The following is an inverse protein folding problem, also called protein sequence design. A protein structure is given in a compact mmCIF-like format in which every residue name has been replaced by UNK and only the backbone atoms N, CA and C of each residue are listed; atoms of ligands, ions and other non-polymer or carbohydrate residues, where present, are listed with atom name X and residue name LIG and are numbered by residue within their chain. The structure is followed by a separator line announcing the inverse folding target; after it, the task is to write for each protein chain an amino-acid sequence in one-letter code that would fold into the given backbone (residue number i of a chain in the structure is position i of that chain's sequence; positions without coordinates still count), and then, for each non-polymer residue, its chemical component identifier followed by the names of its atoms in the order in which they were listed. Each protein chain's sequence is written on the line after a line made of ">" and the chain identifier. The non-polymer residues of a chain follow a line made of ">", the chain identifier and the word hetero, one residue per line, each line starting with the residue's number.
data_IF_441068078033
#
_entry.id   IF_441068078033
#
_cell.length_a   1.000
_cell.length_b   1.000
_cell.length_c   1.000
_cell.angle_alpha   90.00
_cell.angle_beta   90.00
_cell.angle_gamma   90.00
#
_symmetry.space_group_name_H-M   'P 1'
#
loop_
_entity.id
_entity.type
_entity.pdbx_description
1 polymer ?
#
# COMPACT_ATOMS: atom_id res chain seq x y z
N UNK A 1 3.29 -43.01 21.33
CA UNK A 1 2.42 -43.30 19.75
C UNK A 1 2.52 -42.00 19.30
N UNK A 2 2.48 -42.21 18.35
CA UNK A 2 2.49 -40.74 16.94
C UNK A 2 0.86 -41.08 17.29
N UNK A 3 0.46 -39.55 17.40
CA UNK A 3 -1.69 -39.71 17.09
C UNK A 3 -1.45 -38.96 15.66
N UNK A 4 -1.83 -39.90 14.65
CA UNK A 4 -2.63 -40.01 13.40
C UNK A 4 -3.32 -38.96 13.52
N UNK A 5 -3.74 -37.64 13.18
CA UNK A 5 -4.38 -36.53 12.62
C UNK A 5 -5.14 -37.17 12.38
N UNK A 6 -6.57 -37.67 12.11
CA UNK A 6 -7.86 -38.27 11.64
C UNK A 6 -8.41 -37.44 10.18
N UNK A 7 -7.60 -37.13 9.82
CA UNK A 7 -8.28 -35.64 8.64
C UNK A 7 -7.58 -36.19 7.53
N UNK A 8 -8.03 -36.78 6.50
CA UNK A 8 -7.96 -37.54 5.64
C UNK A 8 -7.41 -36.46 4.75
N UNK A 9 -6.62 -35.97 4.48
CA UNK A 9 -5.80 -34.67 3.69
C UNK A 9 -6.04 -34.83 2.20
N UNK A 10 -6.16 -34.78 1.15
CA UNK A 10 -6.31 -35.07 -0.84
C UNK A 10 -5.40 -34.00 -1.05
N UNK A 11 -4.25 -34.11 -0.94
CA UNK A 11 -3.06 -33.78 -2.11
C UNK A 11 -2.13 -32.77 -0.46
N UNK A 12 -0.91 -32.41 -1.34
CA UNK A 12 -0.07 -31.39 -0.46
C UNK A 12 0.01 -30.08 -1.89
N UNK A 13 0.86 -29.03 -1.01
CA UNK A 13 1.33 -27.95 -1.86
C UNK A 13 2.77 -28.40 -1.68
N UNK A 14 2.80 -27.91 -3.24
CA UNK A 14 4.04 -27.38 -3.75
C UNK A 14 4.98 -26.05 -4.02
N UNK A 15 5.44 -26.28 -3.20
CA UNK A 15 6.16 -24.78 -3.07
C UNK A 15 7.20 -24.66 -3.82
N UNK A 16 7.65 -23.92 -5.10
CA UNK A 16 8.95 -23.75 -5.79
C UNK A 16 9.38 -22.07 -5.13
N UNK A 17 10.86 -22.30 -4.88
CA UNK A 17 11.71 -20.99 -4.44
C UNK A 17 12.99 -21.15 -4.92
N UNK A 18 13.63 -19.54 -5.03
CA UNK A 18 15.28 -19.63 -5.01
C UNK A 18 15.37 -19.52 -3.51
N UNK A 19 16.66 -19.64 -3.70
CA UNK A 19 18.03 -19.33 -2.55
C UNK A 19 19.28 -18.87 -2.92
N UNK A 20 19.83 -17.95 -2.49
CA UNK A 20 20.79 -16.90 -2.79
C UNK A 20 20.96 -15.87 -3.15
N UNK A 21 21.04 -14.93 -3.21
CA UNK A 21 21.23 -13.39 -3.81
C UNK A 21 22.46 -13.30 -4.58
N UNK A 22 21.92 -12.38 -5.62
CA UNK A 22 22.74 -12.12 -6.63
C UNK A 22 23.97 -11.27 -6.24
N UNK A 23 25.14 -11.75 -6.96
CA UNK A 23 25.40 -12.37 -8.03
C UNK A 23 25.09 -14.02 -8.14
N UNK A 24 25.66 -14.30 -7.60
CA UNK A 24 25.63 -16.04 -7.52
C UNK A 24 23.97 -16.04 -8.36
N UNK A 25 24.31 -17.38 -8.78
CA UNK A 25 23.24 -17.71 -9.89
C UNK A 25 22.39 -18.68 -8.40
N UNK A 26 20.90 -18.16 -8.53
CA UNK A 26 19.65 -18.23 -6.99
C UNK A 26 19.31 -20.07 -7.31
N UNK A 27 20.05 -21.20 -6.50
CA UNK A 27 19.30 -22.29 -6.33
C UNK A 27 18.12 -22.53 -6.20
N UNK A 28 17.20 -22.91 -7.10
CA UNK A 28 15.93 -23.76 -6.91
C UNK A 28 16.13 -24.67 -6.00
N UNK A 29 14.60 -24.67 -5.30
CA UNK A 29 14.13 -25.53 -3.97
C UNK A 29 12.64 -25.66 -4.07
N UNK A 30 12.12 -27.29 -4.04
CA UNK A 30 10.58 -27.53 -3.82
C UNK A 30 10.63 -27.82 -2.47
N UNK A 31 9.43 -27.69 -1.85
CA UNK A 31 9.50 -28.37 -0.59
C UNK A 31 7.76 -28.56 -0.82
N UNK A 32 7.53 -29.71 -0.05
CA UNK A 32 5.88 -30.36 0.00
C UNK A 32 5.54 -29.88 1.51
N UNK A 33 4.24 -29.63 1.50
CA UNK A 33 3.63 -29.12 2.82
C UNK A 33 2.46 -29.27 2.48
N UNK A 34 1.84 -29.89 3.43
CA UNK A 34 0.02 -29.90 3.84
C UNK A 34 -0.36 -28.28 4.20
N UNK A 35 0.30 -27.88 4.82
CA UNK A 35 -0.49 -26.36 5.18
C UNK A 35 0.28 -24.95 4.74
N UNK A 36 0.12 -23.92 4.08
CA UNK A 36 0.61 -22.78 3.44
C UNK A 36 -0.21 -21.47 3.70
N UNK A 37 0.74 -20.92 4.64
CA UNK A 37 0.27 -19.39 4.96
C UNK A 37 0.92 -18.50 4.21
N UNK A 38 -0.16 -17.52 3.20
CA UNK A 38 -0.09 -16.44 2.41
C UNK A 38 0.27 -15.28 2.92
N UNK A 39 1.14 -14.39 3.27
CA UNK A 39 1.87 -13.82 4.08
C UNK A 39 2.72 -12.63 2.60
N UNK A 40 2.37 -12.32 1.44
CA UNK A 40 2.51 -11.63 0.59
C UNK A 40 2.29 -10.51 0.30
N UNK A 41 1.63 -9.84 1.28
CA UNK A 41 1.25 -8.77 1.40
C UNK A 41 0.68 -7.95 -0.26
N UNK A 42 0.81 -6.64 -0.27
CA UNK A 42 0.36 -5.66 -1.44
C UNK A 42 1.56 -5.43 -2.38
N UNK A 43 2.05 -5.86 -3.19
CA UNK A 43 3.40 -5.73 -4.20
C UNK A 43 3.55 -5.09 -5.09
N UNK A 44 2.29 -5.04 -5.93
CA UNK A 44 1.61 -4.64 -7.07
C UNK A 44 1.27 -3.16 -6.88
N UNK A 45 1.83 -2.02 -7.30
CA UNK A 45 1.39 -0.57 -7.02
C UNK A 45 -0.20 -0.28 -8.02
N UNK A 46 -0.75 0.23 -7.70
CA UNK A 46 -2.03 0.94 -8.33
C UNK A 46 -1.70 1.70 -9.02
N UNK A 47 -1.65 2.09 -10.33
CA UNK A 47 -1.70 2.96 -11.56
C UNK A 47 -2.90 3.77 -11.52
N UNK A 48 -2.83 4.99 -12.32
CA UNK A 48 -3.62 6.31 -12.64
C UNK A 48 -4.52 5.67 -14.09
N UNK A 49 -3.18 5.19 -15.11
CA UNK A 49 -3.53 5.47 -16.04
C UNK A 49 -3.35 6.18 -17.10
N UNK A 50 -2.60 7.33 -16.96
CA UNK A 50 -2.30 8.60 -17.38
C UNK A 50 -1.52 8.62 -18.74
N UNK A 51 -1.51 9.44 -19.31
CA UNK A 51 -0.40 10.14 -20.24
C UNK A 51 0.79 10.43 -19.52
N UNK A 52 2.16 9.81 -19.92
CA UNK A 52 3.18 10.50 -19.13
C UNK A 52 3.79 9.40 -17.49
N UNK A 53 2.59 9.13 -17.26
CA UNK A 53 2.56 8.04 -15.72
C UNK A 53 4.05 6.97 -15.99
N UNK A 54 4.63 6.76 -17.30
CA UNK A 54 5.78 6.22 -16.55
C UNK A 54 6.86 7.00 -17.33
N UNK A 55 6.69 8.19 -17.01
CA UNK A 55 7.96 9.12 -17.27
C UNK A 55 9.01 8.79 -16.28
N UNK A 56 10.62 9.06 -16.38
CA UNK A 56 11.74 8.80 -15.14
C UNK A 56 11.41 9.35 -13.76
N UNK A 57 10.66 10.43 -13.55
CA UNK A 57 10.48 11.17 -12.33
C UNK A 57 9.32 11.14 -11.64
N UNK A 58 8.21 9.85 -12.22
CA UNK A 58 7.08 9.35 -11.48
C UNK A 58 7.31 8.12 -11.10
N UNK A 59 6.92 8.04 -9.35
CA UNK A 59 7.24 6.79 -8.70
C UNK A 59 5.63 6.68 -8.01
N UNK A 60 5.93 4.66 -8.06
CA UNK A 60 4.62 4.15 -7.97
C UNK A 60 4.96 3.58 -6.37
N UNK A 61 6.00 3.45 -5.35
CA UNK A 61 6.20 3.03 -4.48
C UNK A 61 7.15 4.46 -3.71
N UNK A 62 7.08 3.52 -2.25
CA UNK A 62 7.51 4.55 -1.21
C UNK A 62 9.05 4.44 -0.88
N UNK A 63 9.81 2.98 -1.49
CA UNK A 63 11.12 2.26 -1.59
C UNK A 63 12.11 3.73 -1.97
N UNK A 64 11.43 4.32 -2.66
CA UNK A 64 12.37 4.98 -3.97
C UNK A 64 12.70 6.36 -3.29
N UNK A 65 12.15 7.41 -1.96
CA UNK A 65 12.03 8.24 -1.52
C UNK A 65 13.42 8.42 -0.71
N UNK A 66 14.09 7.57 0.23
CA UNK A 66 15.24 7.43 1.14
C UNK A 66 16.00 8.27 0.05
N UNK A 67 16.51 7.50 -1.03
CA UNK A 67 17.46 7.47 -1.96
C UNK A 67 17.05 9.13 -3.13
N UNK A 68 16.09 9.03 -3.17
CA UNK A 68 15.77 10.57 -3.50
C UNK A 68 15.90 12.07 -2.82
N UNK A 69 15.84 11.59 -1.39
CA UNK A 69 15.93 12.90 -0.79
C UNK A 69 17.73 12.67 -0.19
N UNK A 70 18.09 11.45 -0.21
CA UNK A 70 19.67 11.93 -0.18
C UNK A 70 20.19 12.60 -1.18
N UNK A 71 19.88 12.43 -2.71
CA UNK A 71 20.02 13.49 -3.66
C UNK A 71 19.86 14.85 -3.34
N UNK A 72 18.76 15.21 -2.22
CA UNK A 72 18.49 16.51 -2.40
C UNK A 72 19.17 16.95 -1.09
N UNK A 73 20.49 16.60 -0.74
CA UNK A 73 21.20 16.77 0.53
C UNK A 73 20.42 18.31 1.33
N UNK A 74 20.55 19.04 0.04
CA UNK A 74 20.31 20.58 0.49
C UNK A 74 19.27 21.27 -0.47
N UNK A 75 17.50 21.57 -0.07
CA UNK A 75 17.32 21.96 -1.16
C UNK A 75 17.14 22.95 -1.22
N UNK A 76 17.74 23.52 -2.53
CA UNK A 76 17.48 24.98 -3.15
C UNK A 76 16.03 25.75 -2.93
N UNK A 77 16.38 26.80 -2.25
CA UNK A 77 14.67 27.58 -2.28
C UNK A 77 14.10 28.44 -2.88
N UNK A 78 14.63 27.54 -4.11
CA UNK A 78 13.56 28.05 -5.60
C UNK A 78 12.91 26.56 -6.27
N UNK A 79 13.61 25.72 -5.15
CA UNK A 79 13.04 23.95 -5.92
C UNK A 79 11.21 23.95 -6.41
N UNK A 80 11.18 23.73 -7.61
CA UNK A 80 9.98 23.22 -8.18
C UNK A 80 9.57 21.90 -6.74
N UNK A 81 8.13 21.85 -6.40
CA UNK A 81 7.85 20.79 -5.63
C UNK A 81 7.64 19.36 -6.07
N UNK A 82 7.72 18.47 -5.31
CA UNK A 82 7.10 17.49 -5.21
C UNK A 82 5.60 17.42 -5.01
N UNK A 83 4.58 16.64 -6.23
CA UNK A 83 3.47 15.73 -5.96
C UNK A 83 3.76 15.00 -6.08
N UNK A 84 2.46 14.78 -4.82
CA UNK A 84 2.27 13.79 -4.14
C UNK A 84 0.86 13.31 -3.91
N UNK A 85 0.39 12.19 -4.88
CA UNK A 85 -1.14 11.93 -5.20
C UNK A 85 -1.07 10.41 -4.44
N UNK A 86 -2.38 10.98 -3.73
CA UNK A 86 -3.34 9.89 -2.67
C UNK A 86 -3.41 10.49 -1.83
N UNK A 87 -4.17 9.52 -0.50
CA UNK A 87 -4.87 9.99 0.25
C UNK A 87 -4.84 8.65 1.55
N UNK A 88 -4.26 7.60 1.40
CA UNK A 88 -3.31 7.16 2.54
C UNK A 88 -2.23 7.01 3.39
N UNK A 89 -1.62 6.47 3.73
CA UNK A 89 -0.87 6.46 4.97
C UNK A 89 0.11 6.61 4.05
N UNK A 90 0.46 6.13 3.33
CA UNK A 90 1.89 6.03 2.54
C UNK A 90 2.05 7.91 1.59
N UNK A 91 0.64 8.04 1.52
CA UNK A 91 0.69 9.42 0.60
C UNK A 91 1.12 10.16 1.79
N UNK A 92 0.65 10.13 3.01
CA UNK A 92 1.20 11.24 4.12
C UNK A 92 2.71 10.85 4.75
N UNK A 93 3.22 9.90 4.81
CA UNK A 93 4.80 9.04 5.23
C UNK A 93 5.41 10.50 3.88
N UNK A 94 5.17 9.82 2.79
CA UNK A 94 6.01 10.58 1.58
C UNK A 94 5.82 12.19 1.32
N UNK A 95 4.31 12.80 2.09
CA UNK A 95 4.44 14.37 2.55
C UNK A 95 4.97 14.60 3.46
N UNK A 96 5.39 13.60 4.86
CA UNK A 96 5.93 14.03 6.07
C UNK A 96 7.52 14.00 5.99
N UNK A 97 7.94 13.17 4.79
CA UNK A 97 9.32 13.05 4.49
C UNK A 97 10.06 13.91 3.73
N UNK A 98 9.47 14.08 2.59
CA UNK A 98 9.72 15.51 1.90
C UNK A 98 9.45 16.75 2.83
N UNK A 99 8.42 17.01 3.58
CA UNK A 99 8.58 18.43 4.14
C UNK A 99 9.24 18.26 5.46
N UNK A 100 10.30 17.29 6.10
CA UNK A 100 11.00 17.36 7.14
C UNK A 100 12.34 17.40 6.57
N UNK A 101 12.53 17.18 5.45
CA UNK A 101 14.23 17.61 4.37
C UNK A 101 13.79 18.59 4.07
N UNK A 102 12.71 19.75 4.20
CA UNK A 102 12.87 21.13 3.40
C UNK A 102 12.22 21.04 2.07
N UNK A 103 11.42 19.97 1.41
CA UNK A 103 11.36 19.57 -0.06
C UNK A 103 9.76 20.27 0.01
N UNK A 104 9.39 21.37 -1.19
CA UNK A 104 8.21 21.56 -1.11
C UNK A 104 6.79 20.65 -1.77
N UNK A 105 5.86 20.31 -1.18
CA UNK A 105 5.25 19.48 -1.47
C UNK A 105 3.77 20.07 -2.02
N UNK A 106 3.37 19.86 -3.33
CA UNK A 106 1.62 19.74 -3.88
C UNK A 106 1.14 18.63 -3.32
N UNK A 107 -0.22 18.19 -2.65
CA UNK A 107 -0.93 17.30 -2.45
C UNK A 107 -2.16 17.20 -2.95
N UNK A 108 -2.39 16.25 -4.13
CA UNK A 108 -3.14 15.91 -4.98
C UNK A 108 -4.14 14.95 -4.37
N UNK A 109 -5.38 15.25 -3.95
CA UNK A 109 -6.56 14.42 -2.77
C UNK A 109 -7.72 14.13 -4.14
N UNK A 110 -8.29 13.20 -4.91
CA UNK A 110 -9.15 12.67 -5.46
C UNK A 110 -10.97 13.71 -4.66
N UNK A 111 -10.83 12.86 -3.28
CA UNK A 111 -11.68 13.19 -2.74
C UNK A 111 -12.19 14.95 -2.13
N UNK A 112 -13.08 15.47 -1.08
CA UNK A 112 -13.02 16.54 0.14
C UNK A 112 -11.69 15.76 1.03
N UNK A 113 -10.94 17.05 1.37
CA UNK A 113 -10.19 16.82 2.61
C UNK A 113 -10.94 16.37 3.78
N UNK A 114 -12.19 16.97 3.73
CA UNK A 114 -13.12 16.17 5.19
C UNK A 114 -14.03 15.27 4.82
N UNK A 115 -14.07 14.51 3.83
CA UNK A 115 -14.41 13.38 3.46
C UNK A 115 -14.07 11.97 4.06
N UNK A 116 -15.11 11.58 5.20
CA UNK A 116 -14.90 10.17 5.88
C UNK A 116 -14.21 9.54 5.17
N UNK A 117 -14.11 9.26 3.91
CA UNK A 117 -13.58 7.83 3.79
C UNK A 117 -11.61 8.47 3.34
N UNK A 118 -11.71 9.54 3.50
CA UNK A 118 -10.33 9.85 3.68
C UNK A 118 -9.46 9.65 4.74
N UNK A 119 -8.35 8.53 5.13
CA UNK A 119 -7.54 7.62 6.25
C UNK A 119 -7.72 8.47 7.13
N UNK A 120 -7.16 10.21 6.96
CA UNK A 120 -6.78 10.70 7.76
C UNK A 120 -8.15 11.08 9.07
N UNK A 121 -9.04 11.20 8.08
CA UNK A 121 -10.40 11.57 9.13
C UNK A 121 -10.68 10.12 10.16
N UNK A 122 -10.47 9.01 9.95
CA UNK A 122 -10.33 7.56 10.56
C UNK A 122 -9.29 7.63 11.63
N UNK A 123 -8.39 8.12 11.50
CA UNK A 123 -7.77 7.96 12.62
C UNK A 123 -7.71 8.77 13.69
N UNK A 124 -7.82 8.01 14.99
CA UNK A 124 -7.24 8.92 16.44
C UNK A 124 -6.30 9.53 16.48
N UNK A 125 -6.13 11.06 16.73
CA UNK A 125 -4.75 12.21 16.59
C UNK A 125 -4.28 11.79 17.86
N UNK A 126 -4.75 11.01 19.08
CA UNK A 126 -3.79 10.63 19.91
C UNK A 126 -3.01 9.67 19.20
N UNK A 127 -3.30 8.54 18.99
CA UNK A 127 -2.39 7.23 18.71
C UNK A 127 -1.87 7.57 17.26
N UNK A 128 -2.10 8.47 16.31
CA UNK A 128 -1.86 8.63 15.08
C UNK A 128 -1.21 10.60 14.53
N UNK A 129 -0.67 11.08 15.80
CA UNK A 129 -0.47 12.47 15.90
C UNK A 129 0.23 13.15 14.70
N UNK A 130 1.24 12.53 13.60
CA UNK A 130 1.68 12.73 12.49
C UNK A 130 0.72 12.62 11.75
N UNK A 131 -0.07 11.54 11.26
CA UNK A 131 -0.99 11.47 10.28
C UNK A 131 -2.04 12.31 10.56
N UNK A 132 -2.98 12.49 11.76
CA UNK A 132 -3.86 13.46 11.54
C UNK A 132 -3.57 15.03 11.60
N UNK A 133 -1.87 15.23 11.65
CA UNK A 133 -1.38 16.63 11.13
C UNK A 133 -1.75 16.87 9.91
N UNK A 134 -1.42 15.79 8.91
CA UNK A 134 -1.61 15.86 7.68
C UNK A 134 -3.02 15.90 7.13
N UNK A 135 -3.42 15.42 8.00
CA UNK A 135 -5.02 15.50 7.44
C UNK A 135 -5.76 16.96 7.99
N UNK A 136 -5.03 17.43 9.01
CA UNK A 136 -5.37 19.29 9.15
C UNK A 136 -4.89 20.09 7.99
N UNK A 137 -3.50 19.48 7.99
CA UNK A 137 -3.13 20.13 6.80
C UNK A 137 -3.99 20.45 5.77
N UNK A 138 -4.25 19.21 5.12
CA UNK A 138 -5.15 18.91 4.06
C UNK A 138 -6.44 19.62 3.82
N UNK A 139 -7.22 19.77 4.96
CA UNK A 139 -8.47 20.36 4.80
C UNK A 139 -8.23 22.40 4.98
N UNK A 140 -6.49 22.70 5.47
CA UNK A 140 -6.58 24.16 5.56
C UNK A 140 -6.55 24.71 7.21
N UNK A 141 -6.47 23.40 7.72
CA UNK A 141 -6.84 23.95 9.54
C UNK A 141 -5.34 23.70 10.06
N UNK A 142 -4.53 23.86 9.55
CA UNK A 142 -3.05 24.32 9.99
C UNK A 142 -2.32 25.23 9.30
N UNK A 143 -2.78 26.28 10.36
CA UNK A 143 -1.94 27.74 10.20
C UNK A 143 -0.63 27.50 10.79
N UNK A 144 0.51 27.68 10.49
CA UNK A 144 1.89 27.80 11.55
C UNK A 144 1.55 29.09 12.35
N UNK A 145 2.36 29.34 13.30
CA UNK A 145 2.57 30.27 14.06
C UNK A 145 2.79 31.45 13.37
N UNK A 146 3.41 31.12 11.86
CA UNK A 146 3.83 32.62 10.75
C UNK A 146 2.22 32.58 9.95
N UNK A 147 1.45 31.60 9.60
CA UNK A 147 0.07 32.19 8.73
C UNK A 147 0.31 30.43 7.89
N UNK A 148 0.32 30.30 6.99
CA UNK A 148 0.17 29.42 5.70
C UNK A 148 1.72 28.77 5.53
N UNK A 149 1.16 27.34 5.56
CA UNK A 149 2.40 26.51 5.20
C UNK A 149 3.24 26.47 4.00
N UNK A 150 4.35 27.50 3.66
CA UNK A 150 5.03 27.50 2.73
C UNK A 150 5.72 26.55 2.25
N UNK A 151 5.41 25.27 2.88
CA UNK A 151 6.03 23.61 1.89
C UNK A 151 5.27 22.84 1.52
N UNK A 152 4.13 23.17 1.64
CA UNK A 152 2.64 22.47 1.67
C UNK A 152 1.71 23.19 1.24
N UNK A 153 0.96 22.62 -0.15
CA UNK A 153 0.18 22.98 -0.74
C UNK A 153 -0.97 21.64 -0.94
N UNK A 154 -2.25 21.70 -0.40
CA UNK A 154 -2.96 20.79 -0.85
C UNK A 154 -4.09 21.07 -1.34
N UNK A 155 -4.20 20.34 -2.69
CA UNK A 155 -5.33 20.34 -3.82
C UNK A 155 -5.99 19.21 -3.57
N UNK A 156 -7.28 19.11 -2.83
CA UNK A 156 -8.47 18.48 -2.65
C UNK A 156 -9.55 18.76 -3.97
N UNK A 157 -10.43 17.78 -4.09
CA UNK A 157 -11.18 17.50 -4.96
C UNK A 157 -10.54 17.86 -6.78
N UNK A 158 -8.88 17.07 -6.62
CA UNK A 158 -8.19 16.98 -7.80
C UNK A 158 -8.17 16.27 -8.39
N UNK A 159 -7.94 15.78 -9.52
CA UNK A 159 -6.97 14.35 -10.51
C UNK A 159 -6.32 14.42 -10.81
N UNK A 160 -4.64 13.90 -11.03
CA UNK A 160 -4.03 13.93 -11.80
C UNK A 160 -4.48 13.41 -13.32
N UNK A 161 -4.12 14.14 -14.44
CA UNK A 161 -4.83 13.74 -15.63
C UNK A 161 -3.72 14.09 -16.92
N UNK A 162 -3.03 14.06 -16.58
CA UNK A 162 -1.53 14.22 -17.40
C UNK A 162 0.16 14.32 -17.21
N UNK A 163 1.38 13.91 -17.14
CA UNK A 163 2.07 13.83 -16.49
C UNK A 163 2.90 14.49 -18.01
N UNK A 164 4.02 15.69 -18.37
CA UNK A 164 4.84 16.17 -19.69
C UNK A 164 6.16 15.94 -19.58
N UNK A 165 6.84 15.59 -20.14
CA UNK A 165 8.04 15.85 -19.99
C UNK A 165 8.74 16.84 -19.60
N UNK A 166 8.54 17.83 -19.71
CA UNK A 166 8.65 19.22 -19.08
C UNK A 166 8.67 19.35 -17.54
N UNK A 167 8.18 18.27 -16.88
CA UNK A 167 7.60 18.20 -15.38
C UNK A 167 6.66 19.34 -15.01
N UNK A 168 5.50 19.73 -16.73
CA UNK A 168 4.39 20.03 -15.99
C UNK A 168 3.63 19.19 -16.02
N UNK A 169 2.76 18.83 -15.16
CA UNK A 169 1.69 18.31 -14.62
C UNK A 169 0.30 18.71 -14.76
N UNK A 170 -0.62 18.23 -15.09
CA UNK A 170 -2.50 18.72 -15.77
C UNK A 170 -3.02 18.26 -14.69
N UNK A 171 -3.82 19.20 -13.97
CA UNK A 171 -4.74 18.54 -12.66
C UNK A 171 -6.02 19.20 -12.99
N UNK A 172 -6.88 18.44 -12.54
CA UNK A 172 -8.49 17.98 -13.55
C UNK A 172 -8.74 18.48 -11.17
N UNK A 173 -9.56 19.63 -11.44
CA UNK A 173 -10.74 20.16 -10.12
C UNK A 173 -11.95 18.89 -10.67
N UNK A 174 -12.88 18.88 -9.66
CA UNK A 174 -14.27 17.75 -9.41
C UNK A 174 -15.10 18.94 -10.28
N UNK A 175 -14.96 20.18 -10.79
CA UNK A 175 -15.62 21.26 -11.95
C UNK A 175 -15.57 20.71 -13.14
N UNK A 176 -14.48 20.27 -13.40
CA UNK A 176 -14.10 19.99 -14.49
C UNK A 176 -12.80 20.85 -15.36
N UNK A 177 -12.12 22.00 -14.13
CA UNK A 177 -11.26 23.12 -14.63
C UNK A 177 -10.00 22.22 -14.52
N UNK A 178 -9.44 22.59 -16.02
CA UNK A 178 -7.86 21.94 -15.95
C UNK A 178 -6.61 23.33 -15.39
N UNK A 179 -6.19 22.51 -14.56
CA UNK A 179 -4.53 23.74 -14.30
C UNK A 179 -3.49 22.92 -14.39
N UNK A 180 -2.50 23.91 -14.40
CA UNK A 180 -1.08 23.31 -14.65
C UNK A 180 -0.54 23.28 -13.47
N UNK A 181 0.39 22.63 -13.11
CA UNK A 181 1.67 22.56 -11.60
C UNK A 181 3.22 22.60 -12.33
N UNK A 182 4.11 23.40 -12.73
CA UNK A 182 5.36 22.35 -12.09
C UNK A 182 5.71 21.83 -11.32
N UNK A 183 6.41 20.82 -11.34
CA UNK A 183 6.86 19.89 -10.26
C UNK A 183 8.36 19.22 -10.62
N UNK A 184 9.02 19.25 -9.36
CA UNK A 184 10.51 18.34 -9.42
C UNK A 184 9.98 16.87 -9.56
N UNK A 185 9.56 15.85 -9.15
CA UNK A 185 9.06 14.45 -9.04
C UNK A 185 7.62 14.52 -8.86
N UNK A 186 7.19 12.99 -9.50
CA UNK A 186 6.00 12.85 -8.91
C UNK A 186 5.71 11.10 -8.05
N UNK A 187 5.08 11.55 -6.70
CA UNK A 187 4.88 10.21 -6.13
C UNK A 187 3.03 9.55 -5.79
N UNK A 188 2.90 8.82 -6.96
CA UNK A 188 1.76 7.98 -7.51
C UNK A 188 1.46 7.43 -6.51
N UNK A 189 0.93 7.52 -5.46
CA UNK A 189 0.75 6.93 -4.31
C UNK A 189 -0.88 6.41 -3.48
N UNK A 190 -1.35 5.14 -4.29
CA UNK A 190 -2.76 5.38 -4.59
C UNK A 190 -3.14 4.14 -4.37
N UNK A 191 -2.22 3.43 -3.81
CA UNK A 191 -2.57 1.87 -3.06
C UNK A 191 -1.58 1.06 -4.09
N UNK A 192 -1.99 -0.54 -3.20
CA UNK A 192 -0.93 -1.12 -3.99
C UNK A 192 -2.08 -2.70 -3.92
N UNK A 193 -2.38 -3.52 -5.10
CA UNK A 193 -2.71 -4.99 -4.91
C UNK A 193 -1.49 -6.02 -4.51
N UNK A 194 -2.69 -7.00 -4.17
CA UNK A 194 -1.98 -8.16 -4.22
C UNK A 194 -1.02 -9.01 -5.40
N UNK A 195 -0.52 -9.60 -5.59
CA UNK A 195 0.80 -10.51 -6.39
C UNK A 195 0.29 -11.83 -6.20
N UNK A 196 -0.58 -12.57 -7.01
CA UNK A 196 -0.93 -14.13 -6.52
C UNK A 196 -0.98 -14.51 -7.96
N UNK A 197 -0.11 -14.26 -8.87
CA UNK A 197 0.04 -15.13 -10.46
C UNK A 197 0.81 -16.27 -10.08
N UNK A 198 1.31 -16.29 -9.09
CA UNK A 198 2.40 -17.78 -8.50
C UNK A 198 1.48 -19.03 -7.93
N UNK A 199 0.20 -18.28 -7.58
CA UNK A 199 -1.11 -19.08 -6.82
C UNK A 199 -1.40 -20.10 -8.06
N UNK A 200 -1.29 -21.07 -8.55
CA UNK A 200 -2.32 -21.93 -9.41
C UNK A 200 -2.77 -23.44 -8.72
N UNK A 201 -4.10 -23.49 -9.28
CA UNK A 201 -5.30 -24.93 -8.74
C UNK A 201 -6.28 -24.22 -7.74
N UNK A 202 -6.07 -22.87 -7.13
CA UNK A 202 -7.27 -22.44 -6.58
C UNK A 202 -7.79 -20.94 -7.36
N UNK A 203 -8.99 -21.02 -6.90
CA UNK A 203 -9.86 -20.80 -7.60
C UNK A 203 -11.06 -20.04 -6.84
N UNK A 204 -11.42 -18.86 -6.52
CA UNK A 204 -12.53 -18.39 -5.74
C UNK A 204 -12.32 -18.27 -4.04
N UNK A 205 -10.79 -17.77 -3.64
CA UNK A 205 -10.54 -17.41 -2.43
C UNK A 205 -11.17 -16.04 -1.98
N UNK A 206 -12.04 -15.00 -2.96
CA UNK A 206 -12.41 -13.83 -2.64
C UNK A 206 -13.74 -14.06 -1.44
N UNK A 207 -14.09 -13.07 -0.60
CA UNK A 207 -15.25 -13.34 -0.14
C UNK A 207 -16.78 -13.19 -1.21
N UNK A 208 -15.78 -12.50 -2.20
CA UNK A 208 -16.82 -12.74 -3.51
C UNK A 208 -15.77 -13.37 -4.31
N UNK A 209 -16.23 -14.93 -4.85
CA UNK A 209 -15.87 -15.76 -5.82
C UNK A 209 -15.25 -15.70 -7.28
N UNK A 210 -16.32 -13.90 -7.59
CA UNK A 210 -16.44 -13.87 -9.38
C UNK A 210 -15.52 -12.75 -9.37
N UNK A 211 -14.97 -12.35 -8.09
CA UNK A 211 -13.78 -10.73 -8.44
C UNK A 211 -12.49 -10.83 -8.13
N UNK A 212 -11.88 -10.52 -8.85
CA UNK A 212 -10.00 -10.68 -8.21
C UNK A 212 -10.14 -10.78 -6.31
N UNK A 213 -9.19 -10.87 -6.04
CA UNK A 213 -8.19 -10.72 -4.68
C UNK A 213 -8.33 -9.39 -4.86
N UNK A 214 -8.77 -8.11 -3.70
CA UNK A 214 -8.17 -6.59 -3.54
C UNK A 214 -8.43 -6.67 -1.78
N UNK A 215 -7.37 -6.37 -1.24
CA UNK A 215 -6.90 -5.91 0.28
C UNK A 215 -8.30 -4.94 0.89
N UNK A 216 -9.46 -4.49 0.10
CA UNK A 216 -9.87 -3.50 0.54
C UNK A 216 -11.28 -4.18 0.17
N UNK A 217 -11.63 -4.48 -1.25
CA UNK A 217 -12.97 -4.82 -1.67
C UNK A 217 -13.46 -6.03 -1.97
N UNK A 218 -12.36 -6.98 -1.83
CA UNK A 218 -12.26 -8.46 -2.00
C UNK A 218 -11.47 -8.90 -1.35
N UNK A 219 -11.27 -9.30 0.00
CA UNK A 219 -10.22 -9.88 0.40
C UNK A 219 -10.40 -11.47 0.65
N UNK A 220 -9.33 -12.36 0.56
CA UNK A 220 -9.30 -13.27 0.62
C UNK A 220 -10.08 -13.78 2.04
N UNK A 221 -11.41 -15.13 1.98
CA UNK A 221 -12.18 -15.62 3.02
C UNK A 221 -11.57 -16.23 3.55
N UNK A 222 -11.53 -16.17 4.94
CA UNK A 222 -11.00 -17.01 6.02
C UNK A 222 -11.79 -16.91 7.07
N UNK A 223 -11.67 -18.22 7.49
CA UNK A 223 -12.04 -18.52 9.21
C UNK A 223 -11.58 -17.61 10.13
N UNK A 224 -12.32 -16.50 11.00
CA UNK A 224 -11.68 -15.63 11.46
C UNK A 224 -10.99 -15.86 12.95
N UNK A 225 -11.16 -17.19 13.38
CA UNK A 225 -10.24 -17.61 14.28
C UNK A 225 -9.25 -18.36 14.16
N UNK A 226 -9.47 -18.77 12.72
CA UNK A 226 -8.15 -20.22 12.19
C UNK A 226 -7.68 -19.17 11.32
N UNK A 227 -7.82 -18.68 10.59
CA UNK A 227 -7.48 -17.97 9.71
C UNK A 227 -6.93 -18.96 8.51
N UNK A 228 -7.55 -19.82 8.29
CA UNK A 228 -7.76 -20.70 7.33
C UNK A 228 -8.74 -20.48 5.97
N UNK A 229 -8.61 -20.17 5.00
CA UNK A 229 -9.76 -19.87 3.56
C UNK A 229 -10.87 -20.71 3.47
N UNK A 230 -11.61 -20.21 3.58
CA UNK A 230 -12.72 -20.98 3.93
C UNK A 230 -13.40 -21.82 2.49
N UNK A 231 -12.72 -21.40 1.62
CA UNK A 231 -12.64 -22.79 0.45
C UNK A 231 -11.86 -23.15 -0.32
N UNK A 232 -10.55 -23.84 0.74
CA UNK A 232 -9.18 -23.91 0.12
C UNK A 232 -9.13 -24.75 1.55
N UNK A 233 -8.86 -25.76 1.96
CA UNK A 233 -8.21 -26.28 3.11
C UNK A 233 -6.99 -26.74 3.66
N UNK A 234 -6.35 -26.27 4.27
CA UNK A 234 -4.50 -26.02 4.04
C UNK A 234 -3.87 -24.84 3.81
N UNK A 235 -4.89 -24.02 3.35
CA UNK A 235 -4.20 -22.94 2.77
C UNK A 235 -5.19 -21.58 3.75
N UNK A 236 -3.85 -20.65 3.99
CA UNK A 236 -3.74 -19.80 5.33
C UNK A 236 -3.74 -18.87 4.63
N UNK A 237 -4.34 -16.75 5.18
CA UNK A 237 -4.12 -16.03 5.08
C UNK A 237 -3.93 -15.04 5.94
N UNK A 238 -2.73 -14.04 5.83
CA UNK A 238 -2.66 -12.89 7.01
C UNK A 238 -2.72 -11.81 6.57
N UNK A 239 -2.34 -10.56 7.04
CA UNK A 239 -2.28 -9.02 7.06
C UNK A 239 -3.08 -8.51 5.36
N UNK A 240 -2.63 -7.71 4.62
CA UNK A 240 -3.44 -7.10 3.81
C UNK A 240 -4.05 -8.03 3.05
N UNK A 241 -3.63 -9.34 2.58
CA UNK A 241 -4.29 -10.03 1.69
C UNK A 241 -6.04 -10.57 2.81
N UNK A 242 -6.25 -10.59 3.65
CA UNK A 242 -7.45 -10.74 4.58
C UNK A 242 -8.27 -9.53 5.05
N UNK A 243 -7.63 -8.23 4.57
CA UNK A 243 -8.54 -7.01 5.01
C UNK A 243 -7.39 -6.28 5.82
N UNK A 244 -6.42 -7.11 6.51
CA UNK A 244 -5.46 -6.07 7.87
C UNK A 244 -4.58 -5.26 7.42
N UNK A 245 -4.95 -4.18 7.00
CA UNK A 245 -3.99 -3.11 5.86
C UNK A 245 -3.11 -2.33 7.33
N UNK A 246 -3.41 -2.88 8.49
CA UNK A 246 -2.11 -2.07 9.39
C UNK A 246 -1.45 -3.19 10.37
N UNK A 247 -0.21 -2.73 10.16
CA UNK A 247 0.88 -3.42 10.71
C UNK A 247 0.47 -4.04 12.31
N UNK A 248 -0.34 -3.56 13.36
CA UNK A 248 -0.73 -4.13 14.51
C UNK A 248 -1.32 -5.44 14.36
N UNK A 249 -2.77 -5.83 13.53
CA UNK A 249 -2.86 -7.01 13.32
C UNK A 249 -2.79 -7.79 12.98
N UNK A 250 -1.24 -7.74 11.59
CA UNK A 250 0.35 -8.92 11.52
C UNK A 250 0.04 -10.14 12.38
N UNK A 251 0.76 -9.34 13.91
CA UNK A 251 0.91 -10.19 14.93
C UNK A 251 -0.36 -11.43 15.47
N UNK A 252 -1.79 -10.46 15.40
CA UNK A 252 -2.76 -11.29 16.11
C UNK A 252 -3.02 -12.59 14.87
N UNK A 253 -2.91 -11.99 13.66
CA UNK A 253 -3.56 -12.94 12.30
C UNK A 253 -2.30 -14.37 12.76
N UNK A 254 -0.77 -14.47 12.64
CA UNK A 254 0.15 -14.78 12.84
C UNK A 254 0.05 -16.33 14.02
N UNK A 255 -0.10 -15.47 15.17
CA UNK A 255 -0.95 -16.61 15.97
C UNK A 255 -2.25 -17.16 16.18
N UNK A 256 -3.01 -16.61 15.29
CA UNK A 256 -4.16 -17.63 15.33
C UNK A 256 -3.94 -18.70 14.38
N UNK A 257 -3.59 -18.56 13.50
CA UNK A 257 -2.96 -19.64 12.24
C UNK A 257 -2.15 -20.88 13.54
N UNK A 258 -1.15 -20.46 14.40
CA UNK A 258 -0.05 -20.98 14.90
C UNK A 258 -0.84 -21.79 16.09
N UNK A 259 -1.56 -21.10 16.61
CA UNK A 259 -2.59 -22.20 17.07
C UNK A 259 -3.57 -22.73 16.62
N UNK A 260 -3.97 -22.89 15.60
CA UNK A 260 -5.20 -23.54 15.24
C UNK A 260 -4.20 -24.78 14.45
N UNK A 261 -3.20 -24.70 14.14
CA UNK A 261 -1.92 -26.02 13.72
C UNK A 261 -1.91 -26.49 14.86
N UNK A 262 -0.96 -26.27 15.82
CA UNK A 262 -0.78 -26.78 16.88
C UNK A 262 -2.18 -27.21 17.80
N UNK A 263 -3.26 -27.31 17.78
CA UNK A 263 -4.33 -27.43 17.79
C UNK A 263 -4.60 -29.28 17.53
N UNK A 264 -4.21 -28.93 15.90
CA UNK A 264 -4.67 -30.45 14.94
C UNK A 264 -3.36 -31.38 15.37
N UNK A 265 -2.36 -30.74 15.79
CA UNK A 265 -1.14 -31.84 15.88
C UNK A 265 -1.64 -32.74 17.60
N UNK A 266 -2.40 -32.10 18.38
CA UNK A 266 -2.56 -32.61 20.18
C UNK A 266 -3.80 -33.60 19.89
#
# INVERSE_FOLDING_TARGET
>A
MPRVSSVHREGCWEIRGVRGTLPDMPELFVVHAYNVVLATGNSIPKVLGIPGENLPFVYHQMDVIDRYLEEQADPALSMDPCLVVGAGLSAADCVLALRNKGVPVIHAIRRNGKDPKVIYNQLPGVVYPEYYKVGQMIKGDVTTAYGKDALYTAHTKTSLVEIRKDKECILKKADGTLFKQKVSNVFVLIGAMPDLSFLHGTNGLGANPTKKIDSKENPININQFSYEAVNEPGLFAVGPLIGDNFVRFGIGGALGVANHLMREDE
#
